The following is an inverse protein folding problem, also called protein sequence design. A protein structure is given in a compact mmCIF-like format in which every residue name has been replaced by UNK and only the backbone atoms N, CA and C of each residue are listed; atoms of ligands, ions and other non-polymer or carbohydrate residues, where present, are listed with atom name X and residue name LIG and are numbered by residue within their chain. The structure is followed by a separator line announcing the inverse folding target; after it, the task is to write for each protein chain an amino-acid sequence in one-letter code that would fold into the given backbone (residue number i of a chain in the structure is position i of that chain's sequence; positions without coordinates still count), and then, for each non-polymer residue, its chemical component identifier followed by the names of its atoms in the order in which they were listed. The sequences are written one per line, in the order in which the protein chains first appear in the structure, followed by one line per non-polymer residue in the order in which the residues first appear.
data_IF_854498194634
#
_entry.id   IF_854498194634
#
_cell.length_a   1.000
_cell.length_b   1.000
_cell.length_c   1.000
_cell.angle_alpha   90.00
_cell.angle_beta   90.00
_cell.angle_gamma   90.00
#
_symmetry.space_group_name_H-M   'P 1'
#
loop_
_entity.id
_entity.type
_entity.pdbx_description
1 polymer ?
#
# COMPACT_ATOMS: atom_id res chain seq x y z
N UNK A 1 4.58 14.22 16.21
CA UNK A 1 4.55 13.76 15.56
C UNK A 1 3.61 13.11 14.69
N UNK A 2 3.32 13.05 14.30
CA UNK A 2 1.62 12.01 13.94
C UNK A 2 2.14 11.29 12.42
N UNK A 3 3.14 10.50 12.88
CA UNK A 3 3.45 9.59 11.99
C UNK A 3 2.48 8.94 11.27
N UNK A 4 1.40 8.73 11.90
CA UNK A 4 0.10 8.24 10.88
C UNK A 4 -0.30 8.73 9.34
N UNK A 5 0.10 9.95 10.09
CA UNK A 5 -0.41 11.37 8.75
C UNK A 5 0.05 10.81 7.73
N UNK A 6 1.69 10.16 7.78
CA UNK A 6 2.10 10.06 6.17
C UNK A 6 1.59 8.88 5.12
N UNK A 7 1.15 7.98 6.15
CA UNK A 7 0.95 6.34 5.21
C UNK A 7 -0.58 7.73 4.64
N UNK A 8 -1.47 7.78 5.78
CA UNK A 8 -2.80 8.25 5.26
C UNK A 8 -2.58 9.35 4.06
N UNK A 9 -1.75 10.01 3.92
CA UNK A 9 -1.48 11.43 3.32
C UNK A 9 -0.96 10.75 1.90
N UNK A 10 -0.09 9.97 1.94
CA UNK A 10 0.08 9.11 0.57
C UNK A 10 -0.58 8.28 0.13
N UNK A 11 -1.97 7.74 0.93
CA UNK A 11 -3.27 7.19 0.13
C UNK A 11 -3.75 7.90 -0.27
N UNK A 12 -3.94 8.93 -0.02
CA UNK A 12 -5.12 9.95 -0.15
C UNK A 12 -4.31 10.87 -1.53
N UNK A 13 -3.35 10.57 -1.62
CA UNK A 13 -2.34 11.60 -2.47
C UNK A 13 -3.15 11.24 -4.36
N UNK A 14 -3.04 12.56 -5.12
CA UNK A 14 -3.48 12.37 -6.03
C UNK A 14 -2.45 11.48 -6.87
N UNK A 15 -1.16 11.22 -6.91
CA UNK A 15 -0.48 10.34 -7.42
C UNK A 15 -0.23 9.54 -7.01
N UNK A 16 -0.70 8.99 -6.02
CA UNK A 16 -0.48 7.58 -5.47
C UNK A 16 -1.46 6.79 -6.45
N UNK A 17 -0.73 5.26 -6.20
CA UNK A 17 -1.37 4.37 -6.74
C UNK A 17 -2.64 4.03 -6.44
N UNK A 18 -3.49 4.13 -5.44
CA UNK A 18 -4.52 4.27 -5.14
C UNK A 18 -5.75 4.72 -5.79
N UNK A 19 -5.37 6.31 -6.16
CA UNK A 19 -5.55 7.38 -7.20
C UNK A 19 -5.54 7.09 -8.54
N UNK A 20 -3.89 6.70 -8.49
CA UNK A 20 -3.96 6.44 -10.07
C UNK A 20 -4.87 5.29 -10.93
N UNK A 21 -4.56 4.46 -10.06
CA UNK A 21 -5.21 3.31 -10.45
C UNK A 21 -6.17 2.74 -10.13
N UNK A 22 -7.30 3.66 -9.82
CA UNK A 22 -8.70 3.89 -9.09
C UNK A 22 -9.01 2.67 -8.16
N UNK A 23 -7.94 2.05 -7.47
CA UNK A 23 -8.38 1.14 -6.20
C UNK A 23 -9.65 1.00 -5.62
N UNK A 24 -9.94 -0.16 -5.68
CA UNK A 24 -11.21 -0.08 -5.25
C UNK A 24 -11.53 -0.07 -3.55
N UNK A 25 -9.94 -0.74 -3.33
CA UNK A 25 -9.69 -0.51 -1.83
C UNK A 25 -9.44 0.90 -1.08
N UNK A 26 -9.24 1.89 -1.74
CA UNK A 26 -9.10 3.33 -1.41
C UNK A 26 -9.94 3.73 0.18
N UNK A 27 -10.67 3.51 -0.43
CA UNK A 27 -11.88 3.55 0.66
C UNK A 27 -11.64 3.22 2.51
N UNK A 28 -11.42 1.97 2.32
CA UNK A 28 -11.12 0.93 3.08
C UNK A 28 -10.03 1.01 3.98
N UNK A 29 -9.35 1.06 2.75
CA UNK A 29 -7.70 1.50 3.70
C UNK A 29 -7.39 2.70 4.45
N UNK A 30 -8.80 3.78 3.76
CA UNK A 30 -7.91 4.78 4.37
C UNK A 30 -8.75 4.61 6.41
N UNK A 31 -10.10 4.01 6.00
CA UNK A 31 -10.96 4.11 7.42
C UNK A 31 -10.29 2.74 7.95
N UNK A 32 -9.20 2.00 7.73
CA UNK A 32 -9.04 0.60 8.53
C UNK A 32 -7.32 0.96 8.86
N UNK A 33 -6.81 1.60 8.19
CA UNK A 33 -5.32 2.26 8.27
C UNK A 33 -4.61 1.21 7.96
N UNK A 34 -4.92 0.85 6.31
CA UNK A 34 -4.38 -0.55 5.78
C UNK A 34 -3.42 0.17 4.29
N UNK A 35 -2.51 -0.67 4.24
CA UNK A 35 -1.75 -0.58 2.93
C UNK A 35 -1.58 -1.56 2.45
N UNK A 36 -0.47 -1.25 0.59
CA UNK A 36 -0.30 -2.60 0.39
C UNK A 36 0.80 -2.27 -0.13
N UNK A 37 1.30 -3.26 -0.68
CA UNK A 37 3.41 -2.64 -0.79
C UNK A 37 3.44 -2.16 -1.94
N UNK A 38 2.39 -1.75 -2.80
CA UNK A 38 2.43 -0.46 -4.21
C UNK A 38 2.39 0.70 -3.12
N UNK A 39 1.61 0.59 -2.22
CA UNK A 39 2.21 2.16 -1.51
C UNK A 39 2.84 2.14 -0.80
N UNK A 40 4.00 1.10 -0.18
CA UNK A 40 4.93 1.16 0.03
C UNK A 40 5.99 1.70 -1.17
N UNK A 41 5.64 0.82 -1.84
CA UNK A 41 6.90 1.06 -2.85
C UNK A 41 6.74 2.71 -3.63
N UNK A 42 5.65 3.35 -3.39
CA UNK A 42 5.65 5.02 -3.77
C UNK A 42 5.97 5.57 -2.95
N UNK A 43 5.68 5.34 -1.33
CA UNK A 43 6.30 6.23 -1.11
C UNK A 43 7.77 6.32 -0.59
N UNK A 44 8.58 5.13 -0.87
CA UNK A 44 9.79 4.94 -0.91
C UNK A 44 10.49 5.41 -2.12
N UNK A 45 10.06 5.39 -3.43
CA UNK A 45 9.91 5.56 -4.04
C UNK A 45 9.72 6.45 -5.32
N UNK A 46 8.82 7.12 -4.93
CA UNK A 46 8.18 7.73 -5.68
C UNK A 46 7.35 7.45 -7.15
N UNK A 47 7.49 6.19 -7.42
CA UNK A 47 6.88 5.27 -8.40
C UNK A 47 5.55 4.36 -8.15
N UNK A 48 4.50 4.89 -9.01
CA UNK A 48 3.52 4.28 -8.58
C UNK A 48 2.96 3.14 -9.51
N UNK A 49 2.90 1.70 -8.76
CA UNK A 49 2.00 0.45 -9.39
C UNK A 49 0.81 -0.40 -9.18
N UNK A 50 -0.15 -0.61 -9.50
CA UNK A 50 -1.29 -1.17 -9.90
C UNK A 50 -1.61 -2.03 -8.35
N UNK A 51 -2.05 -1.51 -7.45
CA UNK A 51 -2.06 -2.14 -6.33
C UNK A 51 -2.80 -3.25 -6.79
N UNK A 52 -3.42 -3.63 -7.49
CA UNK A 52 -4.13 -5.16 -7.37
C UNK A 52 -2.82 -6.17 -7.91
N UNK A 53 -1.70 -5.74 -8.11
CA UNK A 53 -0.68 -6.79 -8.79
C UNK A 53 0.16 -7.50 -7.46
N UNK A 54 -0.31 -6.69 -6.23
CA UNK A 54 0.28 -7.26 -5.14
C UNK A 54 -0.38 -7.55 -3.91
N UNK A 55 -0.38 -8.09 -3.07
CA UNK A 55 -1.19 -9.59 -2.06
C UNK A 55 -1.96 -7.86 -1.34
N UNK A 56 -2.98 -7.99 -0.75
CA UNK A 56 -3.75 -6.83 -0.51
C UNK A 56 -3.39 -6.49 0.44
N UNK A 57 -4.13 -5.18 0.68
CA UNK A 57 -3.50 -4.10 1.90
C UNK A 57 -3.50 -4.75 3.63
N UNK A 58 -2.92 -4.20 4.37
CA UNK A 58 -2.50 -4.99 5.67
C UNK A 58 -2.29 -3.90 6.34
N UNK A 59 -2.85 -4.14 7.95
CA UNK A 59 -2.60 -3.04 8.69
C UNK A 59 -0.42 -3.18 9.02
N UNK A 60 -0.29 -4.02 9.24
CA UNK A 60 1.47 -4.53 8.98
C UNK A 60 2.46 -3.49 8.01
N UNK A 61 1.21 -3.27 6.63
CA UNK A 61 2.34 -2.09 5.44
C UNK A 61 2.21 -1.18 6.05
N UNK A 62 0.98 -1.13 6.47
CA UNK A 62 0.88 0.51 7.18
C UNK A 62 1.70 1.16 7.72
N UNK A 63 1.58 -0.14 8.95
CA UNK A 63 2.33 0.56 10.49
C UNK A 63 4.32 0.68 9.78
N UNK A 64 4.23 -0.48 8.76
CA UNK A 64 5.34 -0.10 7.94
C UNK A 64 6.31 1.20 7.67
N UNK A 65 4.87 1.46 7.13
CA UNK A 65 5.58 2.68 5.88
C UNK A 65 5.67 3.78 7.17
N UNK A 66 4.86 3.96 8.34
CA UNK A 66 5.53 4.82 9.25
C UNK A 66 6.67 4.67 9.77
N UNK A 67 6.63 3.82 10.49
CA UNK A 67 8.05 3.22 11.02
C UNK A 67 9.05 3.43 10.24
N UNK A 68 9.12 3.08 8.51
CA UNK A 68 10.27 3.19 8.12
C UNK A 68 10.53 4.70 7.57
N UNK A 69 9.55 6.04 8.04
CA UNK A 69 9.68 7.17 7.52
C UNK A 69 10.98 7.73 8.64
N UNK A 70 10.96 6.70 9.51
CA UNK A 70 11.18 7.60 10.21
C UNK A 70 12.84 7.27 10.64
N UNK A 71 12.63 5.51 10.42
CA UNK A 71 14.24 5.29 10.57
C UNK A 71 14.70 4.99 8.74
N UNK A 72 14.27 4.36 8.09
CA UNK A 72 14.45 4.27 6.72
C UNK A 72 15.85 3.47 6.30
N UNK A 73 16.43 3.13 7.21
CA UNK A 73 17.22 2.02 6.67
C UNK A 73 16.58 1.15 5.77
N UNK A 74 15.61 0.80 6.13
CA UNK A 74 15.43 -0.24 5.65
C UNK A 74 14.51 -0.12 4.23
N UNK A 75 15.22 0.88 3.45
CA UNK A 75 14.43 1.35 2.02
C UNK A 75 14.53 0.18 1.23
N UNK A 76 15.60 -0.52 1.41
CA UNK A 76 15.43 -2.04 0.77
C UNK A 76 14.66 -2.59 0.83
N UNK A 77 13.79 -2.83 1.54
CA UNK A 77 13.06 -3.82 2.01
C UNK A 77 11.63 -4.32 1.12
N UNK A 78 11.35 -3.25 0.20
CA UNK A 78 10.58 -3.23 -0.80
C UNK A 78 10.89 -3.61 -1.89
N UNK A 79 10.86 -4.82 -2.31
CA UNK A 79 11.44 -5.28 -3.87
C UNK A 79 10.00 -5.42 -4.10
N UNK A 80 10.06 -5.47 -5.78
CA UNK A 80 8.67 -5.32 -6.42
C UNK A 80 8.23 -7.09 -6.33
N UNK A 81 7.46 -7.16 -5.01
CA UNK A 81 7.22 -8.35 -4.93
C UNK A 81 5.99 -8.90 -5.79
N UNK A 82 5.39 -8.57 -6.80
CA UNK A 82 4.12 -9.09 -7.34
C UNK A 82 3.75 -10.13 -7.47
N UNK A 83 2.43 -10.44 -7.43
CA UNK A 83 1.68 -11.82 -7.10
C UNK A 83 1.44 -12.26 -8.72
N UNK A 84 1.74 -13.33 -9.09
CA UNK A 84 1.03 -14.18 -10.28
C UNK A 84 -0.39 -13.45 -10.16
N UNK A 85 -0.78 -13.29 -11.58
CA UNK A 85 -2.46 -12.89 -11.40
C UNK A 85 -3.29 -13.27 -11.13
N UNK A 86 -2.76 -14.60 -11.11
CA UNK A 86 -4.25 -15.05 -10.79
C UNK A 86 -4.45 -15.45 -9.07
N UNK A 87 -3.09 -15.84 -8.79
CA UNK A 87 -2.93 -15.63 -7.49
C UNK A 87 -3.43 -13.88 -6.60
N UNK A 88 -2.85 -13.04 -7.56
CA UNK A 88 -3.74 -11.79 -6.96
C UNK A 88 -4.68 -11.36 -7.19
N UNK A 89 -5.50 -11.69 -8.05
CA UNK A 89 -6.90 -12.28 -8.06
C UNK A 89 -7.81 -12.85 -6.92
N UNK A 90 -7.24 -14.12 -6.91
CA UNK A 90 -7.65 -14.62 -5.74
C UNK A 90 -7.77 -14.23 -4.23
N UNK A 91 -6.69 -13.25 -4.02
CA UNK A 91 -6.53 -13.22 -2.86
C UNK A 91 -7.31 -11.57 -2.56
N UNK A 92 -7.12 -11.06 -3.78
CA UNK A 92 -8.60 -9.77 -3.76
C UNK A 92 -9.72 -10.15 -3.33
N UNK A 93 -10.22 -11.31 -4.10
CA UNK A 93 -11.28 -11.48 -4.21
C UNK A 93 -11.88 -12.40 -2.25
N UNK A 94 -10.59 -12.87 -1.72
CA UNK A 94 -10.73 -13.01 -0.40
C UNK A 94 -10.62 -11.90 0.81
N UNK A 95 -9.72 -10.79 0.32
CA UNK A 95 -9.83 -9.94 1.51
C UNK A 95 -11.30 -8.85 1.16
N UNK A 96 -11.51 -9.00 -0.28
CA UNK A 96 -12.80 -8.11 0.00
C UNK A 96 -14.17 -8.80 0.84
N UNK A 97 -14.15 -10.13 0.63
CA UNK A 97 -15.42 -10.63 1.51
C UNK A 97 -14.99 -10.48 3.04
N UNK A 98 -13.88 -10.26 3.40
CA UNK A 98 -13.51 -10.15 5.35
C UNK A 98 -14.43 -8.89 5.77
#
# INVERSE_FOLDING_TARGET
MKHKDQALAALLSRDAPCDRYACPARARCAAELLACNALLIYVETGRAHDPREFAPPTRGVFDAIERDRAGHEHGMAYKLLKLPADEAGQAWAEWAKA
#
